data_IF_508943533300
#
_entry.id   IF_508943533300
#
_cell.length_a   1.000
_cell.length_b   1.000
_cell.length_c   1.000
_cell.angle_alpha   90.00
_cell.angle_beta   90.00
_cell.angle_gamma   90.00
#
_symmetry.space_group_name_H-M   'P 1'
#
loop_
_entity.id
_entity.type
_entity.pdbx_description
1 polymer ?
#
# COMPACT_ATOMS: atom_id res chain seq x y z
N UNK A 1 9.88 0.26 23.96
CA UNK A 1 9.74 1.19 23.14
C UNK A 1 10.05 0.88 21.47
N UNK A 2 11.03 0.35 20.68
CA UNK A 2 11.00 0.19 19.44
C UNK A 2 10.40 -0.83 18.75
N UNK A 3 10.10 -1.97 19.57
CA UNK A 3 9.11 -2.69 18.68
C UNK A 3 7.78 -2.64 18.67
N UNK A 4 6.90 -2.02 19.31
CA UNK A 4 5.38 -1.36 18.81
C UNK A 4 5.30 -0.60 17.44
N UNK A 5 6.58 0.16 17.46
CA UNK A 5 6.84 1.17 16.13
C UNK A 5 6.92 0.44 15.11
N UNK A 6 7.51 -0.49 15.14
CA UNK A 6 7.60 -1.65 13.86
C UNK A 6 6.42 -2.13 13.53
N UNK A 7 5.61 -2.62 14.94
CA UNK A 7 4.56 -3.65 14.47
C UNK A 7 3.73 -2.32 14.12
N UNK A 8 3.40 -1.57 14.62
CA UNK A 8 2.32 -0.36 13.46
C UNK A 8 3.07 0.01 12.04
N UNK A 9 4.24 0.15 11.54
CA UNK A 9 4.79 0.25 10.66
C UNK A 9 4.64 -0.87 9.65
N UNK A 10 4.49 -1.98 9.99
CA UNK A 10 4.40 -3.59 9.29
C UNK A 10 2.77 -3.90 8.87
N UNK A 11 2.10 -3.28 10.08
CA UNK A 11 0.42 -3.23 10.24
C UNK A 11 -0.18 -2.05 8.88
N UNK A 12 0.77 -0.66 8.82
CA UNK A 12 -0.10 -0.02 8.22
C UNK A 12 0.45 -0.35 6.51
N UNK A 13 1.55 -0.78 6.18
CA UNK A 13 2.62 -1.31 4.85
C UNK A 13 1.59 -2.37 4.94
N UNK A 14 1.02 -3.44 5.82
CA UNK A 14 0.34 -4.60 4.86
C UNK A 14 -1.10 -4.11 4.95
N UNK A 15 -1.71 -3.23 5.34
CA UNK A 15 -3.37 -2.89 4.97
C UNK A 15 -2.88 -1.80 3.93
N UNK A 16 -2.05 -1.18 3.29
CA UNK A 16 -1.61 -0.72 2.11
C UNK A 16 -1.59 -1.12 1.05
N UNK A 17 -0.51 -2.32 1.70
CA UNK A 17 -0.02 -3.30 0.09
C UNK A 17 -2.04 -4.28 -0.04
N UNK A 18 -2.67 -5.16 0.96
CA UNK A 18 -3.85 -5.24 1.00
C UNK A 18 -4.84 -4.63 -0.11
N UNK A 19 -4.93 -2.78 0.67
CA UNK A 19 -5.64 -2.34 -0.77
C UNK A 19 -5.79 -1.98 -1.57
N UNK A 20 -3.92 -2.12 -2.03
CA UNK A 20 -3.41 -1.97 -3.33
C UNK A 20 -3.65 -2.71 -4.37
N UNK A 21 -3.85 -4.00 -3.63
CA UNK A 21 -3.86 -5.14 -4.69
C UNK A 21 -5.40 -5.93 -4.70
N UNK A 22 -6.18 -4.93 -3.97
CA UNK A 22 -7.95 -5.40 -3.88
C UNK A 22 -8.48 -5.98 -4.75
N UNK A 23 -8.31 -4.45 -6.35
CA UNK A 23 -8.54 -5.05 -7.57
C UNK A 23 -8.28 -5.67 -8.45
N UNK A 24 -6.87 -5.66 -8.38
CA UNK A 24 -6.08 -6.98 -9.16
C UNK A 24 -6.40 -8.52 -8.46
N UNK A 25 -6.54 -8.37 -6.97
CA UNK A 25 -7.08 -9.73 -6.29
C UNK A 25 -8.45 -9.92 -6.63
N UNK A 26 -9.06 -9.35 -6.81
CA UNK A 26 -10.70 -9.47 -7.40
C UNK A 26 -10.82 -10.22 -8.83
N UNK A 27 -9.83 -9.78 -9.69
CA UNK A 27 -9.84 -10.35 -11.15
C UNK A 27 -8.68 -11.70 -10.75
N UNK A 28 -7.88 -12.04 -10.42
CA UNK A 28 -6.92 -12.74 -9.99
C UNK A 28 -7.41 -14.45 -9.31
N UNK A 29 -8.34 -13.89 -8.25
CA UNK A 29 -9.00 -14.93 -7.46
C UNK A 29 -9.55 -16.04 -7.97
N UNK A 30 -10.80 -15.74 -9.22
CA UNK A 30 -11.27 -16.21 -9.33
C UNK A 30 -10.62 -17.38 -10.50
N UNK A 31 -9.72 -16.52 -11.19
CA UNK A 31 -8.97 -17.47 -11.87
C UNK A 31 -7.93 -18.02 -11.38
N UNK A 32 -7.44 -18.04 -10.35
CA UNK A 32 -6.70 -18.75 -9.35
C UNK A 32 -7.38 -20.24 -8.71
N UNK A 33 -8.64 -19.55 -8.13
CA UNK A 33 -9.66 -20.79 -7.83
C UNK A 33 -10.07 -21.70 -9.21
N UNK A 34 -9.97 -21.38 -10.21
CA UNK A 34 -10.34 -21.98 -11.45
C UNK A 34 -9.32 -22.98 -11.98
N UNK A 35 -7.86 -22.60 -11.97
CA UNK A 35 -6.52 -23.52 -12.01
C UNK A 35 -6.44 -24.37 -11.14
N UNK A 36 -6.56 -24.01 -9.65
CA UNK A 36 -7.06 -25.56 -8.76
C UNK A 36 -7.07 -26.79 -9.49
N UNK A 37 -8.61 -26.62 -10.10
CA UNK A 37 -9.52 -27.63 -10.90
C UNK A 37 -9.00 -28.13 -12.14
N UNK A 38 -8.16 -27.28 -12.77
CA UNK A 38 -6.72 -27.63 -14.17
C UNK A 38 -6.30 -28.75 -13.57
N UNK A 39 -5.91 -29.73 -14.88
CA UNK A 39 -4.87 -31.00 -14.12
C UNK A 39 -3.23 -30.30 -14.29
N UNK A 40 -2.60 -30.83 -13.41
CA UNK A 40 -1.18 -30.12 -13.58
C UNK A 40 -0.65 -28.79 -13.05
N UNK A 41 -1.54 -27.90 -12.37
CA UNK A 41 -1.32 -25.74 -12.60
C UNK A 41 -1.61 -25.95 -10.90
N UNK A 42 -0.79 -26.33 -9.63
CA UNK A 42 -0.95 -25.74 -8.39
C UNK A 42 -0.56 -24.56 -8.43
N UNK A 43 0.68 -24.74 -8.91
CA UNK A 43 1.83 -23.18 -8.76
C UNK A 43 1.42 -22.23 -9.18
N UNK A 44 0.91 -22.82 -10.28
CA UNK A 44 -0.11 -21.32 -11.65
C UNK A 44 -0.98 -20.72 -10.22
N UNK A 45 -1.72 -21.04 -9.83
CA UNK A 45 -2.90 -21.23 -8.84
C UNK A 45 -2.78 -20.26 -8.13
N UNK A 46 -1.49 -20.43 -6.94
CA UNK A 46 -0.80 -19.91 -5.85
C UNK A 46 -0.07 -18.99 -6.66
N UNK A 47 0.55 -18.69 -8.14
CA UNK A 47 1.32 -17.68 -8.11
C UNK A 47 -0.24 -16.22 -8.79
N UNK A 48 -1.09 -16.77 -9.01
CA UNK A 48 -2.15 -15.98 -9.74
C UNK A 48 -2.75 -15.44 -8.24
N UNK A 49 -3.30 -16.42 -6.96
CA UNK A 49 -3.92 -15.51 -5.97
C UNK A 49 -2.95 -14.78 -4.96
N UNK A 50 -1.35 -14.78 -5.17
CA UNK A 50 -0.25 -14.14 -4.37
C UNK A 50 0.47 -12.91 -4.84
N UNK A 51 0.84 -12.93 -6.44
CA UNK A 51 1.73 -12.18 -7.22
C UNK A 51 0.73 -10.74 -7.07
N UNK A 52 -0.46 -10.31 -7.03
CA UNK A 52 -0.45 -8.68 -6.91
C UNK A 52 -0.91 -8.48 -5.41
N UNK A 53 -0.61 -9.49 -4.71
CA UNK A 53 0.19 -9.02 -2.94
C UNK A 53 1.58 -8.49 -2.72
N UNK A 54 2.39 -9.36 -3.76
CA UNK A 54 3.73 -9.23 -3.70
C UNK A 54 3.89 -7.94 -4.40
N UNK A 55 3.59 -7.95 -5.79
CA UNK A 55 3.62 -6.35 -6.62
C UNK A 55 3.68 -5.51 -5.40
N UNK A 56 2.15 -5.05 -4.95
CA UNK A 56 1.91 -4.20 -4.24
C UNK A 56 2.94 -4.13 -2.75
N UNK A 57 2.84 -4.87 -2.40
CA UNK A 57 4.37 -4.95 -0.89
C UNK A 57 5.26 -4.24 -1.58
N UNK A 58 6.26 -5.17 -2.86
CA UNK A 58 6.95 -4.42 -3.17
C UNK A 58 7.16 -3.25 -3.73
N UNK A 59 5.59 -2.13 -3.70
CA UNK A 59 6.05 -0.80 -4.17
C UNK A 59 5.99 -0.34 -2.41
N UNK A 60 4.58 -0.27 -2.21
CA UNK A 60 4.05 0.05 -0.50
C UNK A 60 5.61 0.50 0.14
N UNK A 61 6.34 -0.86 0.42
CA UNK A 61 6.94 -1.01 1.58
C UNK A 61 7.93 0.14 1.38
N UNK A 62 8.77 0.21 0.11
CA UNK A 62 9.80 1.02 -0.33
C UNK A 62 9.36 2.51 -0.13
N UNK A 63 8.35 2.56 -0.83
CA UNK A 63 7.34 4.10 -0.49
C UNK A 63 7.30 4.65 0.49
N UNK A 64 6.82 3.73 1.53
CA UNK A 64 6.62 3.71 3.08
C UNK A 64 8.08 4.49 3.44
N UNK A 65 8.90 3.55 3.64
CA UNK A 65 10.29 4.18 3.76
C UNK A 65 11.02 5.50 3.63
N UNK A 66 10.83 5.40 2.26
CA UNK A 66 11.54 6.69 1.27
C UNK A 66 10.74 7.76 1.47
N UNK A 67 9.22 8.21 1.27
CA UNK A 67 8.53 9.41 1.54
C UNK A 67 7.43 9.09 2.48
N UNK A 68 7.09 8.21 3.43
CA UNK A 68 6.03 8.23 4.60
C UNK A 68 7.07 8.32 5.62
N UNK A 69 7.49 7.68 5.90
CA UNK A 69 8.53 8.11 6.90
C UNK A 69 9.17 9.56 7.33
N UNK A 70 10.13 10.12 5.95
CA UNK A 70 10.05 11.41 6.22
C UNK A 70 8.83 12.20 6.24
N UNK A 71 7.74 12.05 5.49
CA UNK A 71 6.75 13.29 5.54
C UNK A 71 5.82 12.80 7.24
N UNK A 72 6.19 11.52 7.36
CA UNK A 72 5.28 11.53 9.29
C UNK A 72 6.35 12.12 9.78
N UNK A 73 7.70 12.16 9.72
CA UNK A 73 8.32 13.52 10.88
C UNK A 73 8.51 14.88 10.26
N UNK A 74 8.21 15.04 8.93
CA UNK A 74 7.59 16.50 8.81
C UNK A 74 6.77 17.21 9.95
N UNK A 75 5.54 16.40 9.51
CA UNK A 75 4.25 16.78 9.83
C UNK A 75 4.52 16.90 11.53
N UNK A 76 5.20 15.96 12.30
CA UNK A 76 4.96 15.73 13.76
C UNK A 76 5.94 17.11 14.30
N UNK A 77 6.90 17.08 13.19
CA UNK A 77 7.64 18.43 13.91
C UNK A 77 6.68 19.91 13.89
N UNK A 78 6.15 20.07 12.88
CA UNK A 78 5.26 20.83 12.38
C UNK A 78 4.08 20.83 13.16
N UNK A 79 3.80 19.97 14.14
CA UNK A 79 2.38 19.96 14.99
C UNK A 79 1.20 19.61 13.90
N UNK A 80 1.54 19.25 12.74
CA UNK A 80 0.19 19.13 11.73
C UNK A 80 -0.56 17.87 11.26
N UNK A 81 0.00 17.12 12.35
CA UNK A 81 -0.80 15.97 12.25
C UNK A 81 -2.27 15.14 12.56
N UNK A 82 -2.75 14.78 11.40
CA UNK A 82 -4.22 14.76 11.34
C UNK A 82 -4.43 13.26 10.40
N UNK A 83 -5.16 12.85 10.40
CA UNK A 83 -6.38 11.87 9.84
C UNK A 83 -5.80 12.42 8.06
N UNK A 84 -6.68 13.50 7.77
CA UNK A 84 -6.34 14.26 7.08
C UNK A 84 -5.19 14.30 6.13
N UNK A 85 -3.97 14.95 6.93
CA UNK A 85 -2.82 15.02 6.17
C UNK A 85 -2.10 13.62 5.91
N UNK A 86 -2.06 12.47 6.38
CA UNK A 86 -1.67 11.29 6.15
C UNK A 86 -3.03 10.63 5.03
N UNK A 87 -4.10 10.92 4.99
CA UNK A 87 -4.49 10.56 4.15
C UNK A 87 -4.20 11.08 2.59
N UNK A 88 -4.20 12.56 2.77
CA UNK A 88 -3.42 13.47 1.29
C UNK A 88 -2.43 12.97 1.16
N UNK A 89 -1.55 12.91 1.65
CA UNK A 89 -0.08 12.67 1.78
C UNK A 89 0.17 11.10 1.01
N UNK A 90 -0.59 9.94 1.59
CA UNK A 90 -0.79 9.14 1.37
C UNK A 90 -1.04 8.45 0.04
N UNK A 91 -2.25 9.46 -0.04
CA UNK A 91 -3.13 9.18 -1.74
C UNK A 91 -2.09 9.95 -2.49
N UNK A 92 -1.78 11.46 -1.90
CA UNK A 92 -1.15 12.02 -3.20
C UNK A 92 0.05 11.37 -3.81
N UNK A 93 1.13 10.62 -2.91
CA UNK A 93 2.22 10.09 -3.28
C UNK A 93 2.14 8.82 -3.88
N UNK A 94 0.82 8.16 -3.67
CA UNK A 94 0.11 7.12 -4.38
C UNK A 94 -0.06 7.42 -5.48
N UNK A 95 -0.47 8.45 -6.13
CA UNK A 95 -0.89 8.70 -7.79
C UNK A 95 0.32 8.66 -8.00
N UNK A 96 1.20 9.95 -7.34
CA UNK A 96 2.50 10.61 -8.21
C UNK A 96 3.43 9.58 -8.50
N UNK A 97 3.83 8.48 -7.52
CA UNK A 97 4.53 7.13 -8.24
C UNK A 97 4.27 6.70 -9.30
N UNK A 98 3.43 5.81 -9.97
CA UNK A 98 2.82 5.45 -11.12
C UNK A 98 3.23 6.40 -12.16
N UNK A 99 2.47 7.40 -11.98
CA UNK A 99 2.18 8.56 -12.90
C UNK A 99 3.58 9.38 -13.59
N UNK A 100 4.36 9.28 -12.32
CA UNK A 100 5.97 9.59 -12.58
C UNK A 100 6.43 8.10 -13.96
N UNK A 101 6.34 6.87 -13.14
CA UNK A 101 6.36 5.89 -14.59
C UNK A 101 5.80 5.98 -15.52
N UNK A 102 4.35 6.43 -16.00
CA UNK A 102 4.33 6.64 -17.15
C UNK A 102 4.72 7.60 -17.95
N UNK A 103 5.04 8.69 -17.25
CA UNK A 103 5.80 9.84 -17.98
C UNK A 103 7.18 9.88 -18.10
N UNK A 104 8.20 8.87 -17.42
CA UNK A 104 9.87 8.58 -17.40
C UNK A 104 9.56 7.48 -18.72
N UNK A 105 8.94 6.66 -18.67
CA UNK A 105 9.05 5.06 -19.55
C UNK A 105 8.26 5.36 -20.71
N UNK A 106 7.43 6.07 -20.93
CA UNK A 106 5.93 5.69 -22.01
C UNK A 106 5.15 4.80 -21.37
N UNK A 107 5.42 4.33 -20.17
CA UNK A 107 4.02 2.74 -19.97
C UNK A 107 2.69 3.30 -19.65
N UNK A 108 1.94 3.67 -20.78
CA UNK A 108 0.82 4.04 -20.67
C UNK A 108 -0.07 3.01 -19.39
N UNK A 109 0.26 1.80 -19.36
CA UNK A 109 -0.40 0.60 -18.97
C UNK A 109 -0.15 1.12 -17.57
N UNK A 110 0.59 1.86 -16.91
CA UNK A 110 0.71 2.27 -15.68
C UNK A 110 -0.07 3.14 -14.56
N UNK A 111 -0.93 3.67 -16.01
CA UNK A 111 -2.23 4.77 -15.61
C UNK A 111 -2.63 3.64 -14.91
N UNK A 112 -3.53 2.58 -14.79
CA UNK A 112 -4.38 1.70 -14.49
C UNK A 112 -3.81 1.33 -13.13
N UNK A 113 -2.30 1.72 -12.28
CA UNK A 113 -1.86 1.82 -11.55
C UNK A 113 -1.77 2.84 -10.07
N UNK A 114 -2.34 3.98 -11.30
CA UNK A 114 -2.44 5.49 -9.87
C UNK A 114 -3.51 4.88 -9.50
N UNK A 115 -4.65 4.48 -9.64
CA UNK A 115 -6.00 4.33 -8.82
C UNK A 115 -5.79 3.43 -7.63
N UNK A 116 -5.06 2.15 -8.21
CA UNK A 116 -4.83 1.06 -6.50
C UNK A 116 -3.76 1.80 -5.82
N UNK A 117 -2.65 2.60 -6.39
CA UNK A 117 -2.07 3.70 -5.89
C UNK A 117 -2.31 4.85 -4.80
N UNK A 118 -3.17 5.51 -5.51
CA UNK A 118 -4.33 5.98 -4.07
C UNK A 118 -4.40 5.74 -3.38
N UNK A 119 -5.38 4.25 -3.68
CA UNK A 119 -6.08 3.77 -2.54
C UNK A 119 -5.30 3.01 -1.68
N UNK A 120 -4.00 2.40 -1.65
CA UNK A 120 -3.01 1.86 -0.75
C UNK A 120 -2.24 2.97 -0.36
N UNK A 121 -1.70 4.00 -0.75
CA UNK A 121 -1.53 4.93 -0.34
C UNK A 121 -1.85 5.45 0.93
N UNK A 122 -3.32 6.26 0.25
CA UNK A 122 -4.59 6.44 1.77
C UNK A 122 -4.52 5.45 2.69
N UNK A 123 -5.04 4.71 2.66
CA UNK A 123 -5.11 3.18 3.43
C UNK A 123 -3.47 2.99 4.96
N UNK A 124 -2.70 2.81 3.79
CA UNK A 124 -1.13 3.09 4.73
C UNK A 124 -0.67 4.46 5.55
N UNK A 125 -1.29 5.77 4.72
CA UNK A 125 -1.27 6.83 5.78
C UNK A 125 -2.29 6.43 7.16
N UNK A 126 -3.59 6.55 6.50
CA UNK A 126 -4.74 6.40 7.30
C UNK A 126 -4.47 5.26 8.79
N UNK A 127 -4.26 4.19 8.55
CA UNK A 127 -3.65 3.16 9.71
C UNK A 127 -2.33 3.19 10.38
N UNK A 128 -1.09 4.04 10.14
CA UNK A 128 -0.58 4.31 10.68
C UNK A 128 -1.06 5.65 11.88
N UNK A 129 -1.44 6.54 11.33
CA UNK A 129 -2.25 7.55 12.18
C UNK A 129 -3.02 7.51 12.89
N UNK A 130 -3.91 6.12 12.59
CA UNK A 130 -5.22 5.52 13.94
C UNK A 130 -3.99 5.03 14.89
N UNK A 131 -2.84 4.30 14.57
CA UNK A 131 -2.27 3.37 15.03
C UNK A 131 -1.15 4.49 16.35
N UNK A 132 -1.08 5.86 15.98
CA UNK A 132 -0.56 6.63 16.86
C UNK A 132 -1.81 7.46 17.61
N UNK A 133 -3.08 7.93 16.93
CA UNK A 133 -4.37 8.41 18.06
C UNK A 133 -4.16 7.71 18.96
N UNK A 134 -4.58 6.37 18.85
CA UNK A 134 -5.39 5.53 19.86
C UNK A 134 -4.03 5.53 20.97
N UNK A 135 -2.62 6.11 21.15
CA UNK A 135 -1.62 5.86 22.03
C UNK A 135 -1.37 7.30 22.62
N UNK A 136 -2.19 8.25 21.85
CA UNK A 136 -2.46 9.30 22.75
C UNK A 136 -3.73 9.63 23.18
N UNK A 137 -4.22 8.76 23.62
CA UNK A 137 -5.60 8.61 24.10
C UNK A 137 -5.41 7.80 25.92
N UNK A 138 -4.14 6.54 25.58
CA UNK A 138 -4.01 5.78 26.14
C UNK A 138 -3.12 5.97 27.55
N UNK A 139 -2.49 7.40 27.16
CA UNK A 139 -1.43 8.23 27.61
C UNK A 139 -1.55 9.29 28.53
#
# INVERSE_FOLDING_TARGET
MHLFRMLRFVKAVLAGALAGAMIPLCVTLPLAVAALFAPGAPAEAVLLGVLPLLASLAVVLPASLVIGLPVCWLLRRRGAESAQAYLCWGGGFGLLLPLALVIAKGASEAILLCGPGVIAGAATGYVWWRGGAKRAADA
#
